data_IF_425278307649
#
_entry.id   IF_425278307649
#
_cell.length_a   1.000
_cell.length_b   1.000
_cell.length_c   1.000
_cell.angle_alpha   90.00
_cell.angle_beta   90.00
_cell.angle_gamma   90.00
#
_symmetry.space_group_name_H-M   'P 1'
#
loop_
_entity.id
_entity.type
_entity.pdbx_description
1 polymer ?
#
# COMPACT_ATOMS: atom_id res chain seq x y z
N UNK A 1 -21.61 -40.86 -21.32
CA UNK A 1 -21.48 -41.84 -19.89
C UNK A 1 -20.29 -41.70 -19.80
N UNK A 2 -19.40 -41.53 -18.79
CA UNK A 2 -17.98 -41.77 -18.64
C UNK A 2 -17.69 -41.55 -17.46
N UNK A 3 -16.86 -42.40 -16.44
CA UNK A 3 -16.79 -41.88 -14.73
C UNK A 3 -15.09 -41.89 -14.69
N UNK A 4 -14.33 -40.64 -14.52
CA UNK A 4 -13.21 -40.99 -14.10
C UNK A 4 -13.03 -41.28 -12.52
N UNK A 5 -12.24 -41.94 -12.38
CA UNK A 5 -11.66 -42.30 -10.57
C UNK A 5 -10.99 -41.23 -10.15
N UNK A 6 -11.56 -40.78 -8.96
CA UNK A 6 -10.27 -39.99 -8.16
C UNK A 6 -9.25 -41.21 -7.38
N UNK A 7 -8.23 -41.16 -7.24
CA UNK A 7 -7.29 -41.76 -6.43
C UNK A 7 -6.98 -40.98 -5.39
N UNK A 8 -7.15 -40.51 -4.22
CA UNK A 8 -6.39 -39.68 -3.35
C UNK A 8 -5.61 -40.35 -2.34
N UNK A 9 -5.07 -40.59 -1.71
CA UNK A 9 -3.83 -41.43 -0.22
C UNK A 9 -2.69 -40.75 -0.88
N UNK A 10 -2.74 -39.98 0.34
CA UNK A 10 -1.22 -39.73 0.96
C UNK A 10 -1.28 -39.69 2.59
N UNK A 11 -0.52 -40.77 3.25
CA UNK A 11 -0.45 -41.12 4.74
C UNK A 11 0.73 -40.41 4.89
N UNK A 12 0.03 -40.15 6.37
CA UNK A 12 1.28 -39.15 6.86
C UNK A 12 1.95 -40.23 8.54
N UNK A 13 3.07 -40.20 8.92
CA UNK A 13 3.81 -41.19 9.88
C UNK A 13 3.06 -40.10 11.27
N UNK A 14 3.18 -40.64 12.52
CA UNK A 14 3.78 -40.18 14.03
C UNK A 14 5.09 -40.17 13.73
N UNK A 15 5.61 -39.37 14.48
CA UNK A 15 6.93 -39.78 15.57
C UNK A 15 7.21 -39.30 17.06
N UNK A 16 7.92 -39.59 17.92
CA UNK A 16 7.73 -39.36 19.43
C UNK A 16 8.70 -38.74 19.98
N UNK A 17 8.01 -37.67 21.21
CA UNK A 17 8.59 -37.52 22.34
C UNK A 17 10.72 -38.03 22.64
N UNK A 18 11.02 -36.60 23.02
CA UNK A 18 12.29 -37.30 24.22
C UNK A 18 12.34 -35.94 25.17
N UNK A 19 12.46 -36.80 26.20
CA UNK A 19 12.56 -35.22 27.81
C UNK A 19 14.37 -35.65 28.07
N UNK A 20 14.79 -35.03 28.67
CA UNK A 20 15.96 -34.80 29.24
C UNK A 20 15.85 -33.87 30.86
N UNK A 21 16.14 -34.66 31.97
CA UNK A 21 16.29 -33.80 32.94
C UNK A 21 17.54 -33.46 33.47
N UNK A 22 18.48 -32.43 34.53
CA UNK A 22 19.50 -32.99 34.17
C UNK A 22 19.82 -31.98 35.94
N UNK A 23 20.22 -32.62 36.89
CA UNK A 23 20.67 -31.86 38.24
C UNK A 23 21.86 -32.39 38.47
N UNK A 24 22.73 -31.27 38.54
CA UNK A 24 24.20 -32.03 38.91
C UNK A 24 25.06 -31.07 39.24
N UNK A 25 25.53 -30.85 40.92
CA UNK A 25 25.71 -29.68 42.17
C UNK A 25 27.18 -30.34 41.74
N UNK A 26 28.49 -29.53 41.23
CA UNK A 26 29.26 -28.96 42.19
C UNK A 26 31.41 -29.89 42.25
N UNK A 27 31.38 -28.57 42.83
CA UNK A 27 32.90 -28.93 43.06
C UNK A 27 34.89 -28.68 42.83
N UNK A 28 35.23 -28.15 42.64
CA UNK A 28 36.41 -28.23 42.67
C UNK A 28 37.21 -28.92 41.53
N UNK A 29 38.99 -28.42 40.91
CA UNK A 29 39.79 -27.43 40.90
C UNK A 29 40.92 -28.00 40.08
N UNK A 30 41.54 -26.78 39.53
CA UNK A 30 42.49 -26.02 39.41
C UNK A 30 43.07 -25.10 37.88
N UNK A 31 44.08 -24.30 37.49
CA UNK A 31 44.50 -22.94 38.30
C UNK A 31 45.18 -22.18 37.42
N UNK A 32 45.42 -21.28 37.26
CA UNK A 32 45.66 -19.84 36.89
C UNK A 32 45.37 -19.67 35.88
N UNK A 33 45.81 -18.01 35.62
CA UNK A 33 46.61 -17.22 36.14
C UNK A 33 45.50 -15.33 36.23
N UNK A 34 46.25 -14.80 36.41
CA UNK A 34 45.36 -13.74 37.15
C UNK A 34 45.17 -12.35 35.67
N UNK A 35 44.45 -11.78 35.87
CA UNK A 35 44.46 -10.01 36.19
C UNK A 35 43.20 -10.07 36.76
N UNK A 36 43.41 -8.49 37.53
CA UNK A 36 42.86 -8.03 38.50
C UNK A 36 41.68 -7.52 38.03
N UNK A 37 40.47 -7.36 38.66
CA UNK A 37 39.22 -6.62 38.32
C UNK A 37 38.68 -5.45 38.98
N UNK A 38 38.48 -4.22 37.64
CA UNK A 38 37.78 -3.18 37.72
C UNK A 38 36.08 -3.87 37.65
N UNK A 39 34.94 -3.72 38.64
CA UNK A 39 34.08 -4.07 38.25
C UNK A 39 33.19 -2.86 37.73
N UNK A 40 32.09 -3.27 36.33
CA UNK A 40 31.17 -2.29 36.11
C UNK A 40 30.18 -3.05 35.07
N UNK A 41 28.68 -3.13 36.12
CA UNK A 41 27.98 -4.05 36.06
C UNK A 41 26.52 -3.16 35.15
N UNK A 42 25.67 -3.73 34.49
CA UNK A 42 24.55 -3.10 34.37
C UNK A 42 24.74 -2.31 33.52
N UNK A 43 23.83 -2.61 31.92
CA UNK A 43 24.23 -0.93 31.07
C UNK A 43 23.87 -1.69 29.81
N UNK A 44 23.03 -2.89 29.52
CA UNK A 44 21.88 -3.23 28.26
C UNK A 44 20.65 -1.89 28.79
N UNK A 45 20.45 -1.17 28.20
CA UNK A 45 19.94 0.00 28.01
C UNK A 45 18.51 -0.74 27.01
N UNK A 46 18.04 -1.47 27.58
CA UNK A 46 16.56 -1.68 26.61
C UNK A 46 15.76 -0.61 26.00
N UNK A 47 16.03 -0.57 24.37
CA UNK A 47 15.26 0.65 23.95
C UNK A 47 13.98 0.33 24.81
N UNK A 48 13.39 1.68 25.63
CA UNK A 48 12.27 2.31 25.89
C UNK A 48 11.20 1.73 25.04
N UNK A 49 10.36 1.19 24.87
CA UNK A 49 9.40 1.11 23.54
C UNK A 49 8.87 2.18 23.50
N UNK A 50 8.53 2.74 21.92
CA UNK A 50 8.56 4.67 22.24
C UNK A 50 7.50 4.92 22.28
N UNK A 51 6.89 5.77 23.05
CA UNK A 51 5.61 6.08 23.69
C UNK A 51 4.75 6.28 22.20
N UNK A 52 3.64 5.87 22.33
CA UNK A 52 2.81 6.25 20.89
C UNK A 52 3.10 7.58 20.35
N UNK A 53 3.15 7.72 19.15
CA UNK A 53 3.07 9.61 18.86
C UNK A 53 1.27 9.54 19.43
N UNK A 54 0.86 11.22 19.49
CA UNK A 54 -0.33 11.51 19.30
C UNK A 54 -1.07 11.88 18.36
N UNK A 55 -2.34 11.58 17.73
CA UNK A 55 -2.80 11.79 16.53
C UNK A 55 -2.30 13.74 16.51
N UNK A 56 -2.86 14.52 17.56
CA UNK A 56 -2.62 15.78 18.00
C UNK A 56 -1.21 16.64 17.71
N UNK A 57 -0.43 15.87 18.26
CA UNK A 57 1.19 15.88 18.10
C UNK A 57 1.48 16.14 17.18
N UNK A 58 1.01 16.94 15.53
CA UNK A 58 1.81 16.85 14.49
C UNK A 58 3.02 18.06 14.23
N UNK A 59 4.34 17.21 14.29
CA UNK A 59 5.35 17.68 13.91
C UNK A 59 5.74 16.66 12.73
N UNK A 60 5.82 17.68 11.06
CA UNK A 60 6.09 17.06 10.31
C UNK A 60 7.64 16.58 10.51
N UNK A 61 8.78 17.02 10.86
CA UNK A 61 9.85 16.92 11.43
C UNK A 61 10.05 15.24 11.79
N UNK A 62 9.08 14.45 12.54
CA UNK A 62 9.35 13.58 13.71
C UNK A 62 8.32 12.28 12.76
N UNK A 63 7.19 12.64 12.42
CA UNK A 63 6.08 11.93 11.93
C UNK A 63 5.30 12.69 10.28
N UNK A 64 5.06 12.35 9.18
CA UNK A 64 3.82 12.04 8.08
C UNK A 64 3.15 11.25 8.45
N UNK A 65 2.70 10.46 9.16
CA UNK A 65 2.10 8.79 8.70
C UNK A 65 0.85 10.05 9.44
N UNK A 66 0.39 10.64 10.36
CA UNK A 66 -1.17 11.11 10.68
C UNK A 66 -1.79 11.71 9.19
N UNK A 67 -0.84 12.81 8.13
CA UNK A 67 -1.66 13.42 6.95
C UNK A 67 -1.81 12.04 5.85
N UNK A 68 -0.44 10.97 5.95
CA UNK A 68 -0.92 9.96 4.77
C UNK A 68 -2.10 9.06 5.39
N UNK A 69 -2.20 8.88 6.77
CA UNK A 69 -3.64 8.08 7.25
C UNK A 69 -4.94 8.75 6.93
N UNK A 70 -4.64 10.71 6.99
CA UNK A 70 -6.24 10.87 6.35
C UNK A 70 -6.30 11.34 4.94
N UNK A 71 -5.18 11.49 4.21
CA UNK A 71 -5.38 11.61 2.89
C UNK A 71 -4.97 10.30 1.73
N UNK A 72 -4.29 9.75 2.04
CA UNK A 72 -4.18 7.99 1.36
C UNK A 72 -5.46 7.40 0.55
N UNK A 73 -5.99 7.14 1.74
CA UNK A 73 -7.85 6.72 1.48
C UNK A 73 -8.26 7.42 0.14
N UNK A 74 -8.30 8.35 -0.26
CA UNK A 74 -8.93 9.70 -0.94
C UNK A 74 -7.78 9.57 -2.23
N UNK A 75 -6.85 8.53 -2.56
CA UNK A 75 -6.38 8.64 -3.48
C UNK A 75 -6.39 7.36 -4.37
N UNK A 76 -6.72 7.56 -5.49
CA UNK A 76 -7.30 6.42 -6.52
C UNK A 76 -6.40 6.02 -8.02
N UNK A 77 -6.22 4.55 -7.68
CA UNK A 77 -5.80 3.99 -9.29
C UNK A 77 -6.76 4.50 -10.06
N UNK A 78 -6.14 4.64 -11.64
CA UNK A 78 -6.68 5.07 -12.89
C UNK A 78 -6.49 3.79 -13.94
N UNK A 79 -7.29 3.03 -14.20
CA UNK A 79 -6.80 1.53 -15.12
C UNK A 79 -7.39 2.28 -16.27
N UNK A 80 -6.97 3.05 -17.29
CA UNK A 80 -7.56 3.17 -18.59
C UNK A 80 -6.98 2.36 -19.69
N UNK A 81 -8.03 1.82 -20.49
CA UNK A 81 -8.12 0.79 -21.90
C UNK A 81 -8.55 1.47 -23.05
N UNK A 82 -7.41 2.03 -24.03
CA UNK A 82 -7.71 2.15 -25.25
C UNK A 82 -8.28 0.36 -26.27
N UNK A 83 -8.82 0.85 -27.28
CA UNK A 83 -9.06 -0.47 -28.11
C UNK A 83 -7.52 -0.19 -28.69
N UNK A 84 -6.71 -1.72 -29.08
CA UNK A 84 -6.34 -2.48 -30.20
C UNK A 84 -6.61 -2.15 -31.58
N UNK A 85 -6.04 -1.43 -32.56
CA UNK A 85 -6.35 -1.01 -33.78
C UNK A 85 -6.02 -2.22 -33.83
N UNK A 86 -6.38 -2.93 -34.52
CA UNK A 86 -6.10 -5.17 -35.36
C UNK A 86 -6.84 -4.49 -36.98
N UNK A 87 -5.47 -4.76 -37.74
CA UNK A 87 -6.02 -5.50 -38.77
C UNK A 87 -6.49 -7.25 -38.72
N UNK A 88 -7.50 -7.51 -39.14
CA UNK A 88 -7.92 -8.59 -39.13
C UNK A 88 -7.11 -10.18 -38.99
N UNK A 89 -6.37 -10.24 -38.60
CA UNK A 89 -4.98 -11.14 -38.98
C UNK A 89 -3.90 -11.28 -37.76
N UNK A 90 -3.92 -10.21 -36.91
CA UNK A 90 -3.26 -10.11 -35.75
C UNK A 90 -4.06 -9.50 -34.04
N UNK A 91 -4.75 -10.98 -33.63
CA UNK A 91 -5.38 -10.71 -32.29
C UNK A 91 -4.22 -11.08 -31.47
N UNK A 92 -3.88 -9.92 -31.36
CA UNK A 92 -3.03 -9.36 -29.73
C UNK A 92 -3.66 -8.53 -29.01
N UNK A 93 -4.48 -8.42 -28.12
CA UNK A 93 -5.15 -7.74 -26.66
C UNK A 93 -3.68 -6.92 -26.16
N UNK A 94 -2.61 -7.38 -26.24
CA UNK A 94 -1.52 -7.09 -25.63
C UNK A 94 -0.89 -5.48 -26.77
N UNK A 95 -1.29 -5.66 -27.57
CA UNK A 95 -1.18 -4.10 -28.83
C UNK A 95 -2.19 -3.06 -27.96
N UNK A 96 -3.04 -3.35 -27.61
CA UNK A 96 -4.03 -2.28 -26.83
C UNK A 96 -3.49 -1.11 -26.33
N UNK A 97 -3.79 0.21 -26.14
CA UNK A 97 -3.33 1.44 -25.74
C UNK A 97 -3.91 1.23 -24.21
N UNK A 98 -2.54 1.40 -23.15
CA UNK A 98 -3.12 1.57 -21.61
C UNK A 98 -2.54 2.89 -21.27
N UNK A 99 -3.26 3.13 -20.01
CA UNK A 99 -2.69 4.34 -19.40
C UNK A 99 -3.22 3.65 -18.04
N UNK A 100 -2.40 3.76 -17.20
CA UNK A 100 -2.23 3.99 -15.58
C UNK A 100 -2.10 5.43 -15.39
N UNK A 101 -2.54 5.81 -14.25
CA UNK A 101 -2.61 6.90 -13.53
C UNK A 101 -2.93 6.91 -12.11
N UNK A 102 -2.93 7.66 -11.58
CA UNK A 102 -2.97 8.28 -10.13
C UNK A 102 -4.21 9.42 -10.07
N UNK A 103 -5.67 9.41 -9.60
CA UNK A 103 -6.15 10.52 -9.47
C UNK A 103 -6.62 10.26 -7.79
N UNK A 104 -7.62 11.58 -7.46
CA UNK A 104 -7.90 12.24 -6.09
C UNK A 104 -9.29 12.60 -6.27
N UNK A 105 -9.99 11.16 -5.26
CA UNK A 105 -11.62 12.02 -4.96
C UNK A 105 -11.68 13.53 -4.27
N UNK A 106 -12.10 14.16 -5.14
CA UNK A 106 -12.78 15.44 -4.89
C UNK A 106 -14.46 15.92 -4.07
N UNK A 107 -15.15 14.83 -4.61
CA UNK A 107 -16.47 14.62 -3.77
C UNK A 107 -16.99 13.42 -4.04
N UNK A 108 -17.63 13.33 -2.36
CA UNK A 108 -18.26 12.14 -1.95
C UNK A 108 -19.33 11.70 -3.10
N UNK A 109 -20.21 11.72 -3.67
CA UNK A 109 -20.92 11.63 -4.71
C UNK A 109 -20.16 10.83 -6.25
N UNK A 110 -18.64 10.69 -6.12
CA UNK A 110 -17.82 9.93 -6.74
C UNK A 110 -16.79 10.84 -8.25
N UNK A 111 -17.06 11.72 -7.40
CA UNK A 111 -16.28 12.65 -8.29
C UNK A 111 -14.51 12.86 -8.04
N UNK A 112 -14.12 12.84 -9.42
CA UNK A 112 -12.33 12.26 -9.61
C UNK A 112 -11.49 13.09 -10.32
N UNK A 113 -10.28 14.01 -9.84
CA UNK A 113 -9.80 14.61 -10.95
C UNK A 113 -8.56 13.47 -11.16
N UNK A 114 -8.08 13.68 -12.30
CA UNK A 114 -6.80 13.11 -12.42
C UNK A 114 -6.58 13.64 -13.89
N UNK A 115 -5.08 13.00 -14.55
CA UNK A 115 -4.41 13.55 -15.56
C UNK A 115 -5.10 13.35 -17.40
N UNK A 116 -5.39 14.43 -18.07
CA UNK A 116 -5.93 14.21 -19.56
C UNK A 116 -5.08 12.70 -20.17
N UNK A 117 -3.83 13.02 -20.11
CA UNK A 117 -2.97 12.25 -20.58
C UNK A 117 -2.94 10.18 -20.28
N UNK A 118 -3.82 9.93 -19.17
CA UNK A 118 -4.00 8.82 -18.71
C UNK A 118 -5.05 8.51 -19.16
N UNK A 119 -6.42 9.32 -19.38
CA UNK A 119 -7.54 8.83 -20.11
C UNK A 119 -7.55 9.02 -22.19
N UNK A 120 -6.61 9.49 -21.97
CA UNK A 120 -6.40 9.51 -24.06
C UNK A 120 -6.58 8.60 -24.44
N UNK A 121 -7.44 8.35 -25.52
CA UNK A 121 -7.47 7.19 -26.15
C UNK A 121 -8.50 6.18 -25.29
N UNK A 122 -8.69 6.42 -24.25
CA UNK A 122 -9.18 4.79 -23.89
C UNK A 122 -10.63 4.28 -24.20
N UNK A 123 -11.30 3.18 -24.56
CA UNK A 123 -12.39 2.79 -24.63
C UNK A 123 -13.36 2.73 -23.30
N UNK A 124 -12.65 2.33 -21.74
CA UNK A 124 -12.91 1.79 -20.91
C UNK A 124 -12.13 2.57 -19.92
N UNK A 125 -13.02 2.53 -18.75
CA UNK A 125 -11.91 3.55 -17.40
C UNK A 125 -12.49 2.42 -16.02
N UNK A 126 -11.31 2.14 -15.33
CA UNK A 126 -11.29 1.47 -13.97
C UNK A 126 -11.35 2.35 -13.00
N UNK A 127 -11.41 3.14 -11.92
CA UNK A 127 -11.12 3.87 -10.85
C UNK A 127 -10.94 2.64 -9.37
N UNK A 128 -9.79 2.34 -9.07
CA UNK A 128 -9.82 1.71 -7.77
C UNK A 128 -9.46 2.08 -6.88
N UNK A 129 -10.01 1.90 -5.47
CA UNK A 129 -9.52 2.69 -4.13
C UNK A 129 -8.78 1.75 -3.49
N UNK A 130 -8.03 2.66 -2.55
CA UNK A 130 -7.27 1.39 -1.35
C UNK A 130 -7.90 0.86 -0.81
N UNK A 131 -9.45 0.94 -0.32
CA UNK A 131 -9.98 -0.21 0.49
C UNK A 131 -10.67 -1.37 -0.62
N UNK A 132 -9.98 -1.15 -1.63
CA UNK A 132 -10.01 -2.20 -2.64
C UNK A 132 -11.80 -2.18 -3.49
N UNK A 133 -12.12 -1.38 -3.23
CA UNK A 133 -13.53 -1.02 -4.25
C UNK A 133 -13.10 -0.90 -5.33
N UNK A 134 -13.94 -0.93 -6.57
CA UNK A 134 -13.84 -0.55 -7.42
C UNK A 134 -14.71 0.02 -8.17
N UNK A 135 -14.88 1.00 -9.09
CA UNK A 135 -15.89 1.55 -10.57
C UNK A 135 -15.86 1.52 -11.70
N UNK A 136 -16.41 1.55 -12.56
CA UNK A 136 -16.36 1.72 -13.79
C UNK A 136 -16.19 3.60 -13.80
N UNK A 137 -15.93 4.43 -14.32
CA UNK A 137 -15.36 5.70 -14.37
C UNK A 137 -16.17 6.30 -16.08
N UNK A 138 -16.74 7.42 -16.37
CA UNK A 138 -17.35 7.90 -16.86
C UNK A 138 -16.83 9.98 -16.97
N UNK A 139 -16.12 10.15 -18.15
CA UNK A 139 -15.49 11.53 -18.21
C UNK A 139 -16.57 12.61 -18.31
N UNK A 140 -16.55 13.24 -17.01
CA UNK A 140 -16.95 14.68 -16.80
C UNK A 140 -16.88 15.31 -18.00
N UNK A 141 -15.68 15.64 -18.19
CA UNK A 141 -14.61 16.47 -19.11
C UNK A 141 -13.21 16.73 -19.36
N UNK A 142 -13.03 16.69 -19.84
CA UNK A 142 -11.36 17.13 -20.22
C UNK A 142 -10.53 18.02 -20.61
N UNK A 143 -9.41 19.27 -20.38
CA UNK A 143 -8.77 20.13 -20.89
C UNK A 143 -7.73 19.55 -21.30
N UNK A 144 -6.84 19.22 -22.76
CA UNK A 144 -5.93 19.11 -23.28
C UNK A 144 -4.53 20.03 -22.90
N UNK A 145 -4.70 21.40 -22.70
CA UNK A 145 -4.09 22.58 -22.46
C UNK A 145 -3.71 22.56 -21.58
N UNK A 146 -4.26 21.87 -20.24
CA UNK A 146 -3.78 21.95 -18.90
C UNK A 146 -3.93 20.57 -18.40
N UNK A 147 -3.69 19.41 -19.04
CA UNK A 147 -3.39 17.95 -18.77
C UNK A 147 -4.45 17.85 -17.87
N UNK A 148 -5.40 17.50 -17.59
CA UNK A 148 -6.74 17.51 -16.58
C UNK A 148 -7.39 16.96 -17.43
N UNK A 149 -8.45 15.76 -16.22
CA UNK A 149 -9.74 15.25 -16.48
C UNK A 149 -10.53 15.07 -15.31
N UNK A 150 -11.90 15.16 -15.38
CA UNK A 150 -12.84 14.82 -14.40
C UNK A 150 -13.28 13.62 -14.93
N UNK A 151 -13.74 12.96 -13.99
CA UNK A 151 -14.19 11.38 -13.72
C UNK A 151 -15.48 11.80 -12.73
N UNK A 152 -16.60 10.83 -13.29
CA UNK A 152 -17.64 10.20 -12.56
C UNK A 152 -17.78 8.67 -12.42
N UNK A 153 -17.62 8.22 -10.71
CA UNK A 153 -17.76 7.29 -11.11
C UNK A 153 -19.29 6.92 -10.41
N UNK A 154 -20.42 6.03 -10.83
CA UNK A 154 -21.48 5.75 -11.13
C UNK A 154 -22.01 5.10 -10.00
N UNK A 155 -22.95 5.38 -9.12
CA UNK A 155 -23.10 5.09 -7.69
C UNK A 155 -22.24 4.74 -6.59
N UNK A 156 -21.16 5.42 -6.80
CA UNK A 156 -20.10 5.62 -5.83
C UNK A 156 -20.86 6.46 -4.89
N UNK A 157 -21.07 6.13 -3.45
CA UNK A 157 -21.17 7.08 -2.49
C UNK A 157 -20.33 6.89 -1.31
N UNK A 158 -20.03 7.42 -0.19
CA UNK A 158 -19.31 7.24 1.22
C UNK A 158 -18.03 6.89 0.66
N UNK A 159 -17.42 8.25 -0.29
CA UNK A 159 -15.89 8.16 -0.65
C UNK A 159 -15.20 8.76 0.49
N UNK A 160 -13.77 8.71 0.45
CA UNK A 160 -12.95 9.75 1.22
C UNK A 160 -12.73 10.63 0.21
N UNK A 161 -12.68 12.07 0.78
CA UNK A 161 -12.05 13.12 0.04
C UNK A 161 -11.04 14.11 0.26
N UNK A 162 -10.14 14.42 -0.60
CA UNK A 162 -9.17 15.48 -0.54
C UNK A 162 -9.43 17.18 -0.49
N UNK A 163 -9.42 17.77 0.70
CA UNK A 163 -9.96 19.05 0.51
C UNK A 163 -8.62 20.19 -0.17
N UNK A 164 -8.93 20.49 -1.27
CA UNK A 164 -8.32 21.42 -2.07
C UNK A 164 -8.08 22.63 -1.46
N UNK A 165 -6.72 22.71 -1.32
CA UNK A 165 -5.85 24.11 -0.66
C UNK A 165 -6.17 25.42 -1.64
N UNK A 166 -5.73 26.51 -0.98
CA UNK A 166 -5.46 27.45 -2.07
C UNK A 166 -4.04 27.63 -2.34
N UNK A 167 -3.65 27.50 -3.34
CA UNK A 167 -2.35 27.51 -4.43
C UNK A 167 -2.02 29.14 -4.12
N UNK A 168 -2.37 30.03 -4.43
CA UNK A 168 -2.25 31.38 -3.85
C UNK A 168 -1.08 31.99 -2.77
N UNK A 169 -0.99 30.79 -1.99
CA UNK A 169 -0.60 31.13 -0.33
C UNK A 169 0.66 30.56 -0.39
N UNK A 170 1.03 29.29 -1.22
CA UNK A 170 2.12 28.58 -1.20
C UNK A 170 3.40 29.80 -1.54
N UNK A 171 4.37 28.98 -0.57
CA UNK A 171 5.95 30.14 -0.55
C UNK A 171 6.83 29.21 -1.17
N UNK A 172 8.22 29.96 -2.35
CA UNK A 172 9.19 29.13 -2.42
C UNK A 172 9.96 28.23 -1.42
N UNK A 173 9.90 27.06 -0.75
CA UNK A 173 10.45 26.55 0.67
C UNK A 173 9.44 25.94 1.45
N UNK A 174 7.73 25.56 0.68
CA UNK A 174 6.95 24.73 1.50
C UNK A 174 7.69 23.72 1.20
N UNK A 175 7.12 22.30 2.21
CA UNK A 175 7.29 21.41 2.24
C UNK A 175 6.12 20.27 1.52
N UNK A 176 5.76 19.93 -0.10
CA UNK A 176 5.56 19.29 -0.45
C UNK A 176 5.40 17.60 -0.62
N UNK A 177 4.55 16.83 -0.56
CA UNK A 177 4.11 15.45 -0.59
C UNK A 177 3.86 14.94 -1.94
#
# INVERSE_FOLDING_TARGET
MHRHRARFLRRLPPLTIASALGLGTGALLSAGCSNDAEASADGQAAAEPAAPLSPDSYDPRQSLAPMIQKVGPAVVTVDARGRAPSPRWRSSDDDAPRGLGSGFVIDADGLVVTNHHVIDGATSLEVRLSDGRRFEATVVGSDPATDLALLRLPGAEDLPVVTLGDSKTLEVGDWVV
#
